data_IF_547307610416
#
_entry.id   IF_547307610416
#
_cell.length_a   1.000
_cell.length_b   1.000
_cell.length_c   1.000
_cell.angle_alpha   90.00
_cell.angle_beta   90.00
_cell.angle_gamma   90.00
#
_symmetry.space_group_name_H-M   'P 1'
#
loop_
_entity.id
_entity.type
_entity.pdbx_description
1 polymer ?
#
# COMPACT_ATOMS: atom_id res chain seq x y z
N UNK A 1 -0.96 -21.50 16.88
CA UNK A 1 -2.29 -22.44 16.78
C UNK A 1 -2.71 -22.76 17.51
N UNK A 2 -2.94 -22.80 18.71
CA UNK A 2 -3.28 -22.36 19.92
C UNK A 2 -3.96 -21.70 20.07
N UNK A 3 -3.81 -20.44 19.94
CA UNK A 3 -4.89 -18.93 20.42
C UNK A 3 -5.68 -18.67 18.74
N UNK A 4 -5.36 -19.08 18.03
CA UNK A 4 -6.19 -19.53 16.76
C UNK A 4 -7.51 -20.72 16.99
N UNK A 5 -6.94 -21.24 17.95
CA UNK A 5 -8.11 -22.22 17.79
C UNK A 5 -9.00 -22.08 18.97
N UNK A 6 -8.45 -21.02 20.03
CA UNK A 6 -9.08 -20.87 21.05
C UNK A 6 -10.07 -19.34 20.87
N UNK A 7 -9.75 -18.95 19.44
CA UNK A 7 -10.32 -17.70 18.91
C UNK A 7 -11.65 -18.60 18.17
N UNK A 8 -11.63 -19.76 17.58
CA UNK A 8 -12.54 -20.41 17.09
C UNK A 8 -13.32 -21.07 17.67
N UNK A 9 -13.28 -21.24 19.18
CA UNK A 9 -13.78 -21.88 20.46
C UNK A 9 -15.10 -21.08 20.70
N UNK A 10 -14.35 -19.81 21.16
CA UNK A 10 -14.96 -18.78 21.91
C UNK A 10 -16.02 -18.16 20.94
N UNK A 11 -15.93 -18.30 19.76
CA UNK A 11 -17.49 -17.86 18.27
C UNK A 11 -17.70 -18.76 18.07
N UNK A 12 -17.43 -19.99 18.30
CA UNK A 12 -18.30 -21.28 18.23
C UNK A 12 -18.15 -21.56 16.42
N UNK A 13 -16.67 -20.95 16.22
CA UNK A 13 -16.45 -21.35 14.30
C UNK A 13 -15.94 -22.46 14.34
N UNK A 14 -16.57 -22.99 13.10
CA UNK A 14 -15.76 -24.39 12.15
C UNK A 14 -14.08 -23.84 11.80
N UNK A 15 -13.39 -25.10 12.03
CA UNK A 15 -12.22 -25.04 12.06
C UNK A 15 -11.27 -26.09 11.49
N UNK A 16 -10.41 -26.29 10.27
CA UNK A 16 -9.21 -27.15 10.19
C UNK A 16 -8.24 -27.56 11.05
N UNK A 17 -8.28 -27.09 11.94
CA UNK A 17 -6.95 -26.88 12.97
C UNK A 17 -7.05 -28.21 13.47
N UNK A 18 -6.18 -28.88 13.13
CA UNK A 18 -5.47 -30.21 13.82
C UNK A 18 -5.53 -30.56 15.07
N UNK A 19 -6.30 -31.25 16.23
CA UNK A 19 -6.50 -31.12 17.55
C UNK A 19 -4.48 -31.61 18.10
N UNK A 20 -3.79 -32.23 17.34
CA UNK A 20 -2.07 -32.63 17.74
C UNK A 20 -1.09 -31.05 17.84
N UNK A 21 -1.96 -29.93 17.35
CA UNK A 21 -1.42 -29.01 17.13
C UNK A 21 -1.46 -27.71 18.04
N UNK A 22 -2.44 -28.27 18.87
CA UNK A 22 -2.98 -27.45 19.76
C UNK A 22 -3.13 -27.97 21.44
N UNK A 23 -2.13 -27.40 21.92
CA UNK A 23 -1.38 -27.07 23.75
C UNK A 23 -3.07 -27.02 24.23
N UNK A 24 -3.18 -28.31 24.92
CA UNK A 24 -4.69 -28.02 26.04
C UNK A 24 -4.40 -27.11 27.16
N UNK A 25 -3.09 -27.06 27.81
CA UNK A 25 -2.98 -26.01 29.23
C UNK A 25 -2.78 -25.12 28.74
N UNK A 26 -2.44 -24.47 27.58
CA UNK A 26 -2.07 -22.85 26.72
C UNK A 26 -4.07 -22.46 26.21
N UNK A 27 -4.67 -23.31 25.59
CA UNK A 27 -5.93 -23.30 25.66
C UNK A 27 -6.81 -23.27 27.06
N UNK A 28 -6.35 -23.65 27.73
CA UNK A 28 -7.49 -23.16 28.53
C UNK A 28 -6.93 -21.85 29.52
N UNK A 29 -5.77 -21.67 29.01
CA UNK A 29 -5.18 -20.45 29.99
C UNK A 29 -5.89 -19.32 28.98
N UNK A 30 -6.02 -19.13 27.60
CA UNK A 30 -6.55 -18.46 26.62
C UNK A 30 -7.79 -17.79 27.08
N UNK A 31 -8.55 -19.03 27.03
CA UNK A 31 -10.01 -18.79 27.24
C UNK A 31 -10.74 -18.48 29.03
N UNK A 32 -9.56 -18.49 29.79
CA UNK A 32 -9.71 -17.96 30.91
C UNK A 32 -9.48 -16.71 30.76
N UNK A 33 -8.85 -15.70 30.21
CA UNK A 33 -8.16 -14.30 30.31
C UNK A 33 -8.38 -13.82 29.26
N UNK A 34 -9.80 -13.73 29.36
CA UNK A 34 -10.90 -12.64 28.53
C UNK A 34 -9.88 -11.95 27.68
N UNK A 35 -8.58 -12.41 27.09
CA UNK A 35 -8.09 -11.80 25.73
C UNK A 35 -8.36 -11.59 24.59
N UNK A 36 -9.26 -12.74 24.22
CA UNK A 36 -9.85 -13.01 22.84
C UNK A 36 -11.14 -11.50 22.98
N UNK A 37 -12.03 -11.85 23.79
CA UNK A 37 -12.88 -10.55 24.32
C UNK A 37 -12.10 -9.07 24.14
N UNK A 38 -10.72 -9.18 24.65
CA UNK A 38 -10.70 -7.73 24.36
C UNK A 38 -10.01 -7.10 23.00
N UNK A 39 -9.26 -8.17 22.70
CA UNK A 39 -9.12 -8.09 21.07
C UNK A 39 -10.52 -7.52 19.82
N UNK A 40 -11.19 -8.23 20.38
CA UNK A 40 -12.43 -8.13 19.25
C UNK A 40 -13.66 -7.01 20.13
N UNK A 41 -13.42 -6.04 20.82
CA UNK A 41 -14.64 -5.54 22.10
C UNK A 41 -14.83 -4.42 21.11
N UNK A 42 -13.92 -3.57 20.18
CA UNK A 42 -13.81 -2.87 19.53
C UNK A 42 -14.21 -3.05 17.93
N UNK A 43 -14.31 -4.08 17.35
CA UNK A 43 -14.17 -5.10 16.57
C UNK A 43 -15.45 -5.66 15.80
N UNK A 44 -15.23 -5.73 14.33
CA UNK A 44 -16.96 -6.95 13.97
C UNK A 44 -16.01 -8.23 14.74
N UNK A 45 -17.44 -8.94 15.13
CA UNK A 45 -16.71 -10.52 15.62
C UNK A 45 -16.25 -11.55 14.62
N UNK A 46 -15.01 -12.35 15.01
CA UNK A 46 -15.11 -13.40 14.02
C UNK A 46 -16.17 -14.06 12.95
N UNK A 47 -16.40 -14.05 11.94
CA UNK A 47 -17.20 -14.74 11.37
C UNK A 47 -16.77 -16.32 10.97
N UNK A 48 -15.82 -15.97 10.73
CA UNK A 48 -15.42 -17.59 9.51
C UNK A 48 -13.74 -17.63 10.13
N UNK A 49 -13.06 -18.99 10.34
CA UNK A 49 -11.83 -19.26 10.19
C UNK A 49 -11.14 -19.51 8.73
N UNK A 50 -10.49 -18.54 8.35
CA UNK A 50 -9.87 -18.95 6.65
C UNK A 50 -8.52 -19.89 7.45
N UNK A 51 -7.81 -20.32 8.01
CA UNK A 51 -7.21 -21.46 8.01
C UNK A 51 -7.24 -22.95 7.14
N UNK A 52 -6.24 -22.58 6.17
CA UNK A 52 -6.69 -23.75 5.28
C UNK A 52 -7.61 -23.60 4.15
N UNK A 53 -7.95 -22.14 3.88
CA UNK A 53 -9.37 -22.19 2.96
C UNK A 53 -8.77 -21.98 1.60
N UNK A 54 -8.95 -21.94 0.35
CA UNK A 54 -8.50 -21.47 -0.56
C UNK A 54 -9.22 -20.06 -0.98
N UNK A 55 -9.69 -19.39 0.02
CA UNK A 55 -10.06 -18.13 -0.06
C UNK A 55 -8.84 -17.33 0.25
N UNK A 56 -8.35 -15.91 -0.71
CA UNK A 56 -7.83 -15.11 -0.99
C UNK A 56 -6.32 -15.49 -1.49
N UNK A 57 -6.47 -17.03 -1.96
CA UNK A 57 -5.67 -17.55 -2.48
C UNK A 57 -5.32 -17.39 -4.16
N UNK A 58 -4.08 -17.60 -4.85
CA UNK A 58 -3.95 -17.90 -6.35
C UNK A 58 -2.60 -18.89 -6.45
N UNK A 59 -2.35 -19.30 -7.64
CA UNK A 59 -1.11 -20.50 -7.97
C UNK A 59 -0.06 -19.90 -6.82
N UNK A 60 -0.26 -18.90 -6.94
CA UNK A 60 1.16 -17.99 -6.15
C UNK A 60 1.29 -17.80 -4.93
N UNK A 61 -0.29 -18.11 -4.30
CA UNK A 61 -0.43 -17.81 -3.13
C UNK A 61 -1.35 -19.13 -2.34
N UNK A 62 -0.70 -20.05 -2.26
CA UNK A 62 -0.97 -21.56 -2.39
C UNK A 62 -1.59 -21.60 -0.71
N UNK A 63 -1.52 -20.90 0.33
CA UNK A 63 -2.48 -20.72 1.65
C UNK A 63 -2.72 -19.02 1.19
N UNK A 64 -3.92 -19.23 2.54
CA UNK A 64 -4.76 -18.35 2.84
C UNK A 64 -4.03 -17.27 3.85
N UNK A 65 -3.32 -16.33 3.17
CA UNK A 65 -2.42 -15.17 3.90
C UNK A 65 -3.01 -14.72 5.52
N UNK A 66 -4.56 -14.67 5.66
CA UNK A 66 -5.63 -14.20 6.89
C UNK A 66 -5.77 -15.19 7.89
N UNK A 67 -6.09 -15.07 8.76
CA UNK A 67 -6.46 -15.98 9.75
C UNK A 67 -8.17 -16.22 10.00
N UNK A 68 -8.75 -14.87 10.26
CA UNK A 68 -10.04 -14.97 9.88
C UNK A 68 -11.13 -13.67 8.84
N UNK A 69 -12.62 -14.34 8.62
CA UNK A 69 -12.64 -13.24 8.31
C UNK A 69 -14.11 -12.83 9.04
N UNK A 70 -14.12 -11.21 9.66
CA UNK A 70 -14.97 -10.66 10.36
C UNK A 70 -16.50 -10.26 9.37
N UNK A 71 -17.49 -10.05 10.27
CA UNK A 71 -19.08 -10.07 10.23
C UNK A 71 -18.85 -9.04 9.18
N UNK A 72 -18.08 -7.55 9.30
CA UNK A 72 -17.73 -6.21 8.18
C UNK A 72 -17.42 -6.84 6.75
N UNK A 73 -17.01 -7.74 6.77
CA UNK A 73 -16.08 -8.77 5.43
C UNK A 73 -14.45 -8.40 5.94
N UNK A 74 -14.10 -7.17 6.26
CA UNK A 74 -12.53 -6.83 6.59
C UNK A 74 -11.80 -8.41 7.10
N UNK A 75 -10.82 -8.53 7.09
CA UNK A 75 -9.83 -9.58 7.04
C UNK A 75 -9.09 -9.60 8.47
N UNK A 76 -8.62 -10.10 9.37
CA UNK A 76 -7.90 -10.46 10.37
C UNK A 76 -7.02 -11.43 10.33
N UNK A 77 -5.99 -11.26 10.40
CA UNK A 77 -4.18 -11.98 10.51
C UNK A 77 -4.01 -11.84 12.13
N UNK A 78 -3.66 -13.21 12.70
CA UNK A 78 -2.68 -13.30 13.82
C UNK A 78 -1.06 -13.70 13.29
N UNK A 79 -0.21 -13.41 14.01
CA UNK A 79 1.04 -13.30 14.28
C UNK A 79 1.25 -13.64 15.50
N UNK A 80 1.78 -14.65 15.91
CA UNK A 80 2.27 -15.11 17.50
C UNK A 80 3.53 -14.99 17.05
N UNK A 81 3.95 -14.62 18.80
CA UNK A 81 5.51 -14.53 19.03
C UNK A 81 5.91 -14.75 20.75
N UNK A 82 6.79 -15.69 21.13
CA UNK A 82 7.42 -15.96 22.34
C UNK A 82 8.91 -16.35 22.50
N UNK A 83 9.42 -15.77 23.32
CA UNK A 83 10.85 -16.02 23.61
C UNK A 83 11.59 -14.56 23.22
N UNK A 84 12.58 -15.18 22.77
CA UNK A 84 13.34 -14.28 22.48
C UNK A 84 13.51 -13.86 20.77
N UNK A 85 12.77 -14.88 20.00
CA UNK A 85 12.67 -14.65 18.74
C UNK A 85 12.42 -13.45 18.27
N UNK A 86 13.51 -12.72 17.38
CA UNK A 86 13.33 -11.32 16.67
C UNK A 86 13.17 -11.56 15.62
N UNK A 87 12.94 -12.12 14.76
CA UNK A 87 12.72 -12.65 13.00
C UNK A 87 11.37 -13.09 13.04
N UNK A 88 10.79 -12.84 11.96
CA UNK A 88 9.51 -13.06 11.20
C UNK A 88 9.32 -12.81 9.84
N UNK A 89 9.22 -14.29 8.96
CA UNK A 89 8.90 -14.35 7.49
C UNK A 89 7.44 -13.87 7.45
N UNK A 90 6.77 -12.42 6.62
CA UNK A 90 5.78 -12.44 6.02
C UNK A 90 5.41 -14.23 5.35
N UNK A 91 3.91 -14.23 5.51
CA UNK A 91 3.52 -15.49 5.30
C UNK A 91 3.25 -15.91 3.47
N UNK A 92 3.18 -14.45 2.49
CA UNK A 92 3.39 -14.62 0.90
C UNK A 92 4.96 -14.83 0.68
N UNK A 93 5.70 -13.52 1.20
CA UNK A 93 6.84 -13.48 -0.04
C UNK A 93 8.05 -13.49 1.04
N UNK A 94 7.88 -14.09 2.07
CA UNK A 94 9.09 -14.35 3.45
C UNK A 94 9.55 -15.70 3.14
N UNK A 95 8.86 -16.72 2.40
CA UNK A 95 9.70 -18.09 2.26
C UNK A 95 9.28 -18.66 0.86
N UNK A 96 9.16 -17.59 0.05
CA UNK A 96 9.17 -17.90 -1.62
C UNK A 96 9.73 -19.19 -2.50
N UNK A 97 9.21 -20.10 -3.10
CA UNK A 97 10.08 -20.68 -4.30
C UNK A 97 10.00 -19.28 -5.29
N UNK A 98 10.90 -20.07 -6.31
CA UNK A 98 11.58 -19.16 -7.33
C UNK A 98 10.11 -18.74 -8.12
N UNK A 99 8.75 -19.49 -8.30
CA UNK A 99 8.21 -19.22 -8.98
C UNK A 99 7.53 -17.70 -8.05
N UNK A 100 6.85 -18.25 -6.92
CA UNK A 100 6.12 -17.49 -6.32
C UNK A 100 7.39 -15.89 -5.66
N UNK A 101 8.89 -15.65 -6.18
CA UNK A 101 9.52 -14.91 -6.01
C UNK A 101 9.12 -13.92 -7.13
N UNK A 102 9.88 -14.69 -8.16
CA UNK A 102 9.48 -13.76 -9.45
C UNK A 102 8.18 -13.22 -9.82
N UNK A 103 7.12 -13.59 -9.18
CA UNK A 103 5.40 -13.19 -9.65
C UNK A 103 5.77 -11.77 -8.70
N UNK A 104 6.38 -11.80 -7.61
CA UNK A 104 6.02 -10.84 -6.85
C UNK A 104 7.27 -9.68 -6.83
N UNK A 105 8.51 -10.10 -7.09
CA UNK A 105 9.85 -9.75 -7.06
C UNK A 105 10.12 -9.48 -8.75
N UNK A 106 10.12 -10.03 -9.20
CA UNK A 106 10.71 -9.83 -10.75
C UNK A 106 10.22 -9.06 -11.92
N UNK A 107 9.42 -7.83 -11.30
CA UNK A 107 9.37 -6.88 -12.22
C UNK A 107 10.04 -6.13 -12.07
N UNK A 108 10.90 -6.27 -11.04
CA UNK A 108 12.13 -5.37 -10.25
C UNK A 108 13.52 -5.37 -10.90
N UNK A 109 13.46 -6.34 -12.10
CA UNK A 109 14.32 -7.19 -12.51
C UNK A 109 14.73 -7.44 -14.06
N UNK A 110 15.27 -7.47 -14.83
CA UNK A 110 15.20 -7.60 -16.11
C UNK A 110 14.99 -9.40 -16.39
N UNK A 111 16.29 -9.55 -15.50
CA UNK A 111 16.28 -11.17 -16.08
C UNK A 111 15.56 -11.84 -15.12
N UNK A 112 14.59 -13.31 -15.00
CA UNK A 112 14.22 -14.14 -13.94
C UNK A 112 15.09 -14.16 -12.78
N UNK A 113 14.72 -14.27 -11.71
CA UNK A 113 15.62 -14.46 -10.64
C UNK A 113 15.71 -15.81 -9.97
N UNK A 114 16.94 -15.70 -9.89
CA UNK A 114 17.79 -17.07 -9.96
C UNK A 114 18.59 -17.58 -8.19
N UNK A 115 18.84 -18.68 -8.55
CA UNK A 115 19.94 -18.15 -6.91
C UNK A 115 21.06 -17.71 -6.98
N UNK A 116 21.94 -17.70 -8.65
CA UNK A 116 22.58 -17.10 -9.12
C UNK A 116 23.10 -15.35 -8.62
N UNK A 117 21.60 -14.92 -9.16
CA UNK A 117 21.59 -13.61 -9.06
C UNK A 117 20.94 -13.07 -7.94
N UNK A 118 20.36 -13.45 -7.01
CA UNK A 118 19.67 -13.21 -5.97
C UNK A 118 20.06 -12.69 -5.56
N UNK A 119 21.50 -12.66 -4.59
CA UNK A 119 21.94 -11.85 -3.58
C UNK A 119 22.38 -10.81 -4.47
N UNK A 120 22.71 -10.33 -5.69
CA UNK A 120 23.20 -8.62 -6.47
C UNK A 120 22.07 -8.13 -6.38
N UNK A 121 20.44 -9.08 -6.63
CA UNK A 121 19.33 -8.60 -7.13
C UNK A 121 18.42 -7.85 -5.78
N UNK A 122 19.11 -8.76 -4.45
CA UNK A 122 18.59 -8.14 -3.28
C UNK A 122 19.55 -6.74 -2.84
N UNK A 123 20.42 -6.73 -3.08
CA UNK A 123 21.31 -5.82 -3.00
C UNK A 123 21.14 -4.53 -3.96
N UNK A 124 20.60 -4.09 -4.65
CA UNK A 124 20.67 -3.00 -5.38
C UNK A 124 19.30 -2.76 -5.41
N UNK A 125 18.25 -3.73 -4.96
CA UNK A 125 16.81 -3.27 -5.21
C UNK A 125 16.03 -3.33 -3.67
N UNK A 126 16.73 -3.23 -2.36
CA UNK A 126 16.29 -3.10 -1.25
C UNK A 126 15.57 -2.46 -0.71
N UNK A 127 15.49 -0.94 -1.40
CA UNK A 127 14.98 0.04 -1.14
C UNK A 127 13.02 -0.14 -2.04
N UNK A 128 13.15 -1.09 -2.75
CA UNK A 128 12.22 -1.31 -3.41
C UNK A 128 11.43 -2.88 -3.19
N UNK A 129 12.53 -3.69 -2.73
CA UNK A 129 11.79 -4.83 -2.18
C UNK A 129 10.94 -4.39 -0.98
N UNK A 130 11.27 -3.89 0.11
CA UNK A 130 11.00 -3.39 1.57
C UNK A 130 9.72 -2.91 1.95
N UNK A 131 9.13 -2.54 0.64
CA UNK A 131 7.77 -1.73 0.58
C UNK A 131 6.70 -3.07 0.52
N UNK A 132 7.32 -4.15 -0.30
CA UNK A 132 6.22 -4.84 -0.53
C UNK A 132 6.17 -6.34 0.29
N UNK A 133 7.56 -6.26 0.81
CA UNK A 133 7.44 -7.14 2.35
C UNK A 133 6.59 -6.72 3.14
N UNK A 134 6.94 -5.30 3.61
CA UNK A 134 6.00 -4.70 4.73
C UNK A 134 4.80 -4.86 4.28
N UNK A 135 4.07 -4.80 3.07
CA UNK A 135 3.10 -5.14 2.70
C UNK A 135 1.90 -6.28 3.01
N UNK A 136 2.98 -7.34 2.48
CA UNK A 136 2.64 -8.83 2.81
C UNK A 136 2.66 -9.55 4.19
N UNK A 137 3.64 -8.30 5.11
CA UNK A 137 3.57 -8.57 6.70
C UNK A 137 2.36 -8.11 7.54
N UNK A 138 1.51 -7.08 6.96
CA UNK A 138 0.48 -6.50 7.27
C UNK A 138 -0.57 -6.51 6.43
N UNK A 139 -0.66 -7.97 5.92
CA UNK A 139 -1.64 -8.45 4.62
C UNK A 139 -2.95 -7.90 4.56
N UNK A 140 -3.50 -7.81 5.91
CA UNK A 140 -4.81 -7.81 6.79
C UNK A 140 -5.09 -6.83 6.91
N UNK A 141 -6.44 -6.67 6.82
CA UNK A 141 -7.19 -5.39 7.57
C UNK A 141 -6.77 -4.58 9.13
N UNK A 142 -7.06 -5.73 9.41
CA UNK A 142 -6.41 -5.75 10.86
C UNK A 142 -5.35 -6.81 11.00
N UNK A 143 -3.93 -6.03 11.59
CA UNK A 143 -2.72 -7.06 11.90
C UNK A 143 -2.35 -7.53 12.95
N UNK A 144 -3.07 -8.78 14.02
CA UNK A 144 -2.76 -8.84 15.27
C UNK A 144 -1.56 -9.27 15.60
N UNK A 145 -0.36 -9.03 16.62
CA UNK A 145 0.82 -9.24 17.10
C UNK A 145 0.50 -9.53 18.55
N UNK A 146 0.36 -10.62 18.40
CA UNK A 146 0.14 -11.76 19.67
C UNK A 146 1.60 -12.05 20.45
N UNK A 147 1.67 -11.69 21.71
CA UNK A 147 2.94 -11.69 23.01
C UNK A 147 2.34 -12.81 23.64
N UNK A 148 3.33 -13.61 23.67
CA UNK A 148 3.51 -14.32 25.10
C UNK A 148 5.04 -14.05 25.66
N UNK A 149 4.66 -13.45 27.09
CA UNK A 149 5.95 -13.73 27.91
C UNK A 149 5.82 -14.56 29.23
N UNK A 150 5.96 -15.48 29.47
CA UNK A 150 6.02 -16.45 30.83
C UNK A 150 4.78 -16.89 30.56
N UNK A 151 3.63 -16.05 31.58
CA UNK A 151 2.30 -16.32 31.76
C UNK A 151 1.28 -15.02 31.57
N UNK A 152 2.40 -14.40 30.69
CA UNK A 152 1.10 -13.15 31.09
C UNK A 152 0.93 -12.59 28.99
N UNK A 153 -0.13 -12.09 28.77
CA UNK A 153 -0.64 -12.18 27.19
C UNK A 153 -0.04 -10.55 27.36
N UNK A 154 0.16 -10.33 26.37
CA UNK A 154 0.18 -8.77 25.54
C UNK A 154 -0.20 -8.87 24.20
N UNK A 155 -0.88 -7.93 23.25
CA UNK A 155 -0.98 -7.57 22.12
C UNK A 155 -1.19 -6.22 21.22
N UNK A 156 -0.73 -6.46 20.32
CA UNK A 156 -0.29 -5.10 19.43
C UNK A 156 -1.65 -5.40 18.24
N UNK A 157 -1.95 -4.23 17.49
CA UNK A 157 -3.02 -4.21 16.43
C UNK A 157 -2.80 -3.58 15.98
N UNK A 158 -2.16 -3.74 14.62
CA UNK A 158 -2.13 -2.74 13.80
C UNK A 158 -3.23 -2.67 12.15
N UNK A 159 -4.10 -1.37 12.40
CA UNK A 159 -4.76 -1.24 10.82
C UNK A 159 -4.23 -0.97 9.96
N UNK A 160 -4.58 -1.74 8.76
CA UNK A 160 -3.58 -1.32 8.04
C UNK A 160 -4.08 0.07 6.87
N UNK A 161 -4.82 -0.05 7.29
CA UNK A 161 -5.60 1.95 6.92
C UNK A 161 -5.13 2.90 7.17
N UNK A 162 -3.97 2.56 8.45
CA UNK A 162 -3.32 3.34 9.42
C UNK A 162 -1.87 3.41 8.90
N UNK A 163 -1.55 2.81 7.55
CA UNK A 163 -0.43 2.29 7.17
C UNK A 163 -0.22 3.62 5.86
N UNK A 164 0.75 4.56 5.57
CA UNK A 164 0.89 5.02 4.64
C UNK A 164 1.37 4.34 3.42
N UNK A 165 1.17 4.78 1.94
CA UNK A 165 2.38 3.94 1.45
C UNK A 165 3.96 4.18 1.71
N UNK A 166 4.90 3.46 1.59
CA UNK A 166 6.04 3.19 2.42
C UNK A 166 6.94 3.48 1.03
N UNK A 167 7.98 4.40 1.35
CA UNK A 167 9.11 4.84 0.64
C UNK A 167 10.59 4.78 1.20
N UNK A 168 11.10 4.30 1.11
CA UNK A 168 12.51 4.16 1.43
C UNK A 168 13.55 4.70 0.34
N UNK A 169 14.65 5.92 1.07
CA UNK A 169 15.91 6.02 0.61
C UNK A 169 17.05 4.69 0.62
N UNK A 170 17.56 4.43 -1.15
CA UNK A 170 18.35 3.11 -0.85
C UNK A 170 20.04 3.55 -0.42
N UNK A 171 20.15 4.61 0.17
CA UNK A 171 21.04 5.44 0.90
C UNK A 171 21.25 4.93 2.87
N UNK A 172 20.15 5.20 2.95
CA UNK A 172 19.52 4.46 4.13
C UNK A 172 20.39 3.33 4.82
N UNK A 173 19.95 2.12 3.63
CA UNK A 173 20.54 1.27 4.03
C UNK A 173 21.89 0.66 4.31
N UNK A 174 22.05 -0.18 4.60
CA UNK A 174 23.52 -0.94 4.85
C UNK A 174 23.57 -2.40 4.82
N UNK A 175 24.30 -3.32 4.47
CA UNK A 175 24.28 -3.98 5.03
C UNK A 175 25.55 -5.32 5.56
N UNK A 176 25.56 -5.92 6.55
CA UNK A 176 26.17 -6.55 7.54
C UNK A 176 27.31 -7.45 6.43
N UNK A 177 26.73 -7.58 5.24
CA UNK A 177 27.99 -8.19 3.87
C UNK A 177 27.40 -7.69 2.56
N UNK A 178 28.28 -6.28 2.39
CA UNK A 178 27.62 -5.28 1.33
C UNK A 178 28.35 -6.44 0.09
N UNK A 179 28.87 -7.39 -0.61
CA UNK A 179 28.85 -8.18 -1.61
C UNK A 179 28.58 -9.21 -1.62
N UNK A 180 28.38 -9.51 -2.89
CA UNK A 180 27.51 -10.69 -3.06
C UNK A 180 28.63 -11.81 -3.25
N UNK A 181 30.26 -11.76 -2.81
CA UNK A 181 30.70 -12.43 -2.17
C UNK A 181 31.19 -12.95 -0.87
N UNK A 182 31.33 -11.48 -0.29
CA UNK A 182 30.72 -11.49 1.17
C UNK A 182 29.60 -12.57 1.88
N UNK A 183 28.67 -12.23 1.26
CA UNK A 183 27.01 -13.20 1.69
C UNK A 183 27.29 -14.35 1.50
N UNK A 184 27.60 -15.19 2.64
CA UNK A 184 27.49 -16.38 2.69
C UNK A 184 25.74 -17.03 2.56
N UNK A 185 25.41 -17.38 3.67
CA UNK A 185 23.96 -18.28 3.66
C UNK A 185 22.90 -16.95 4.18
N UNK A 186 23.34 -15.69 5.26
CA UNK A 186 22.58 -14.95 5.85
C UNK A 186 23.05 -13.37 5.33
N UNK A 187 22.50 -12.47 4.98
CA UNK A 187 22.35 -10.99 5.25
C UNK A 187 22.07 -10.42 6.01
N UNK A 188 22.24 -9.76 6.94
CA UNK A 188 21.23 -8.85 7.98
C UNK A 188 21.21 -7.19 7.05
N UNK A 189 20.12 -6.80 7.18
CA UNK A 189 19.84 -5.43 6.32
C UNK A 189 19.90 -4.38 7.45
N UNK A 190 19.85 -3.48 7.84
CA UNK A 190 19.85 -2.29 8.40
C UNK A 190 19.69 -1.46 7.82
N UNK A 191 18.50 -0.21 8.34
CA UNK A 191 17.96 0.97 7.90
C UNK A 191 17.97 1.79 8.93
N UNK A 192 18.78 2.96 8.47
CA UNK A 192 19.45 3.90 9.76
C UNK A 192 19.66 3.44 10.85
N UNK A 193 21.45 2.41 10.68
CA UNK A 193 21.68 1.81 11.79
C UNK A 193 21.26 0.50 12.50
N UNK A 194 19.60 0.43 12.40
CA UNK A 194 19.06 -0.79 12.84
C UNK A 194 18.68 -1.98 12.11
N UNK A 195 18.98 -2.80 12.73
CA UNK A 195 18.34 -3.93 12.04
C UNK A 195 17.07 -4.25 11.73
N UNK A 196 16.54 -4.29 10.57
CA UNK A 196 14.79 -4.37 10.05
C UNK A 196 14.85 -5.53 9.38
N UNK A 197 15.75 -6.33 8.90
CA UNK A 197 15.68 -7.21 7.80
C UNK A 197 16.50 -8.45 7.72
N UNK A 198 16.44 -9.86 7.58
CA UNK A 198 17.54 -10.51 7.40
C UNK A 198 16.36 -11.09 6.05
N UNK A 199 18.25 -11.29 5.10
CA UNK A 199 18.03 -11.84 3.82
C UNK A 199 18.68 -13.35 3.85
N UNK A 200 17.78 -14.63 3.26
CA UNK A 200 18.96 -15.48 3.74
C UNK A 200 18.55 -16.81 2.17
N UNK A 201 19.80 -17.17 1.64
CA UNK A 201 19.70 -17.89 0.87
C UNK A 201 20.44 -19.55 1.12
N UNK A 202 19.74 -20.47 1.59
CA UNK A 202 19.99 -21.43 1.92
C UNK A 202 21.38 -22.38 0.81
N UNK A 203 21.93 -22.87 1.00
CA UNK A 203 22.58 -23.65 -0.31
C UNK A 203 21.99 -25.34 -0.09
N UNK A 204 21.05 -26.03 0.77
CA UNK A 204 20.91 -27.22 0.95
C UNK A 204 19.15 -27.59 0.85
N UNK A 205 18.53 -25.95 0.43
CA UNK A 205 16.96 -26.02 0.53
C UNK A 205 16.51 -25.14 -0.25
N UNK A 206 15.54 -25.22 -1.53
CA UNK A 206 15.00 -24.41 -2.55
C UNK A 206 14.07 -23.23 -1.84
N UNK A 207 14.58 -22.51 -2.07
CA UNK A 207 13.34 -20.96 -2.13
C UNK A 207 14.29 -19.91 -1.19
N UNK A 208 13.76 -18.85 -1.15
CA UNK A 208 14.44 -17.41 -0.68
C UNK A 208 13.69 -17.25 0.57
N UNK A 209 14.34 -16.65 1.57
CA UNK A 209 13.48 -16.21 3.09
C UNK A 209 14.05 -14.57 3.09
N UNK A 210 13.05 -14.42 3.73
CA UNK A 210 12.41 -12.80 3.71
C UNK A 210 12.65 -12.44 5.21
N UNK A 211 12.78 -12.78 6.18
CA UNK A 211 12.35 -11.92 7.54
C UNK A 211 12.44 -10.53 8.17
N UNK A 212 11.84 -10.37 8.86
CA UNK A 212 11.76 -8.66 9.51
C UNK A 212 12.14 -8.57 10.83
N UNK A 213 12.32 -7.70 11.27
CA UNK A 213 12.65 -7.94 12.88
C UNK A 213 12.01 -7.32 13.52
N UNK A 214 11.10 -8.26 14.33
CA UNK A 214 10.06 -7.78 15.68
C UNK A 214 10.14 -6.43 15.83
N UNK A 215 10.82 -6.53 16.66
CA UNK A 215 10.90 -5.69 17.71
C UNK A 215 11.27 -4.21 16.85
N UNK A 216 12.06 -3.85 15.63
CA UNK A 216 12.51 -2.71 15.41
C UNK A 216 11.35 -2.51 14.36
N UNK A 217 10.61 -3.55 13.89
CA UNK A 217 9.94 -3.23 12.53
C UNK A 217 8.31 -2.01 13.66
N UNK A 218 7.82 -2.23 13.78
CA UNK A 218 7.01 -1.21 14.72
C UNK A 218 7.52 0.20 14.68
N UNK A 219 8.92 0.28 14.93
CA UNK A 219 9.74 1.60 15.17
C UNK A 219 10.44 1.84 13.64
N UNK A 220 10.33 1.22 12.66
CA UNK A 220 10.59 1.34 11.22
C UNK A 220 9.03 1.98 10.77
N UNK A 221 7.93 1.33 10.82
CA UNK A 221 6.95 1.93 10.78
C UNK A 221 6.07 3.28 10.95
N UNK A 222 6.40 3.75 12.22
CA UNK A 222 6.89 4.94 12.92
C UNK A 222 7.83 6.05 12.36
N UNK A 223 9.05 5.60 12.05
CA UNK A 223 9.65 6.26 11.35
C UNK A 223 9.67 6.79 10.53
N UNK A 224 9.30 6.21 9.25
CA UNK A 224 8.26 6.38 7.65
C UNK A 224 7.27 6.93 8.19
N UNK A 225 6.06 6.72 9.19
CA UNK A 225 4.99 7.47 9.40
C UNK A 225 5.86 8.64 9.57
N UNK A 226 6.71 9.75 9.94
CA UNK A 226 6.90 10.93 10.21
C UNK A 226 6.97 11.70 9.50
N UNK A 227 7.51 11.44 7.93
CA UNK A 227 6.89 12.29 6.98
C UNK A 227 6.67 11.34 5.91
N UNK A 228 5.10 10.89 5.15
CA UNK A 228 4.50 9.95 4.52
C UNK A 228 3.41 10.96 3.55
N UNK A 229 3.18 10.48 2.02
CA UNK A 229 2.41 11.26 1.48
C UNK A 229 0.76 11.63 1.99
N UNK A 230 0.69 10.74 3.08
CA UNK A 230 -0.48 11.20 3.48
C UNK A 230 -0.31 12.14 4.81
N UNK A 231 0.83 12.26 5.31
CA UNK A 231 0.93 13.25 6.28
C UNK A 231 1.20 14.99 5.63
N UNK A 232 1.84 14.59 4.05
CA UNK A 232 2.03 15.65 3.44
C UNK A 232 0.83 16.56 2.82
N UNK A 233 -0.11 15.29 2.21
CA UNK A 233 -1.59 15.77 2.43
C UNK A 233 -2.13 16.58 3.80
N UNK A 234 -2.09 15.82 4.24
CA UNK A 234 -2.97 16.72 5.65
C UNK A 234 -1.98 17.85 5.99
N UNK A 235 -1.01 17.61 6.12
CA UNK A 235 -0.17 19.00 6.45
C UNK A 235 -0.51 20.28 5.01
N UNK A 236 -0.54 19.33 4.04
CA UNK A 236 -0.82 20.57 3.13
C UNK A 236 -2.03 21.45 3.28
N UNK A 237 -2.90 20.53 3.27
CA UNK A 237 -4.36 20.71 3.01
C UNK A 237 -4.51 21.62 4.34
N UNK A 238 -3.87 21.75 5.49
CA UNK A 238 -4.26 22.40 6.84
C UNK A 238 -3.51 23.95 6.31
N UNK A 239 -1.91 23.60 5.93
CA UNK A 239 -1.37 24.82 5.44
C UNK A 239 -2.30 25.93 4.42
N UNK A 240 -2.95 24.94 3.73
CA UNK A 240 -4.07 26.23 2.77
C UNK A 240 -5.40 26.65 3.42
N UNK A 241 -6.10 25.81 4.83
CA UNK A 241 -6.79 26.61 5.64
C UNK A 241 -6.17 27.50 6.52
N UNK A 242 -4.59 27.61 7.01
CA UNK A 242 -4.00 28.68 7.47
C UNK A 242 -4.07 30.02 6.95
N UNK A 243 -3.66 29.69 5.51
CA UNK A 243 -3.86 31.19 5.03
C UNK A 243 -4.48 31.86 4.35
N UNK A 244 -6.07 30.74 4.23
CA UNK A 244 -7.16 31.46 3.67
C UNK A 244 -8.01 31.56 4.92
N UNK A 245 -7.93 31.22 6.37
CA UNK A 245 -8.45 31.55 7.38
C UNK A 245 -10.07 30.61 6.89
N UNK A 246 -9.62 29.75 6.75
CA UNK A 246 -10.56 28.35 6.51
C UNK A 246 -10.82 27.81 7.89
N UNK A 247 -12.52 27.05 7.97
CA UNK A 247 -12.41 26.59 8.77
C UNK A 247 -11.96 25.17 8.43
N UNK A 248 -11.28 24.11 9.52
CA UNK A 248 -10.73 22.35 8.74
C UNK A 248 -12.26 21.79 9.05
N UNK A 249 -12.53 22.18 9.67
CA UNK A 249 -13.72 21.02 10.02
C UNK A 249 -14.31 20.50 11.45
N UNK A 250 -15.18 20.01 11.76
CA UNK A 250 -15.47 19.44 13.22
C UNK A 250 -14.59 18.01 13.27
N UNK A 251 -14.01 17.96 12.24
CA UNK A 251 -12.75 16.53 12.19
C UNK A 251 -11.17 17.43 12.04
N UNK A 252 -11.30 18.69 12.22
CA UNK A 252 -9.77 19.27 12.11
C UNK A 252 -8.54 18.62 13.36
N UNK A 253 -9.45 17.51 14.02
CA UNK A 253 -8.51 16.89 14.98
C UNK A 253 -7.97 15.87 14.10
N UNK A 254 -8.29 15.56 12.79
CA UNK A 254 -6.96 14.71 11.88
C UNK A 254 -6.48 15.30 11.20
N UNK A 255 -6.44 16.69 10.63
CA UNK A 255 -5.54 17.77 10.13
C UNK A 255 -4.53 18.19 11.27
N UNK A 256 -5.30 18.53 12.39
CA UNK A 256 -3.85 18.87 13.19
C UNK A 256 -3.19 18.02 13.98
N UNK A 257 -4.01 16.85 14.56
CA UNK A 257 -2.91 15.69 15.08
C UNK A 257 -2.38 14.88 13.94
N UNK A 258 -2.47 14.94 12.32
CA UNK A 258 -1.70 14.10 11.85
C UNK A 258 -0.44 15.08 10.82
N UNK A 259 -0.47 16.61 11.24
CA UNK A 259 0.07 17.72 10.37
C UNK A 259 1.27 17.48 11.41
N UNK A 260 2.65 17.95 10.75
CA UNK A 260 3.93 18.17 11.23
C UNK A 260 3.72 18.72 11.44
N UNK A 261 4.09 20.26 12.35
CA UNK A 261 4.19 21.60 12.53
C UNK A 261 5.71 22.39 12.02
N UNK A 262 6.76 21.42 11.58
CA UNK A 262 8.02 21.76 10.84
C UNK A 262 7.49 21.95 9.24
N UNK A 263 7.17 20.98 8.63
CA UNK A 263 6.78 20.81 7.61
C UNK A 263 5.03 21.65 7.08
N UNK A 264 4.55 21.97 8.27
CA UNK A 264 3.41 23.09 7.84
C UNK A 264 3.89 24.52 7.59
N UNK A 265 4.89 24.71 8.32
CA UNK A 265 5.34 26.29 8.34
C UNK A 265 5.72 26.07 6.83
N UNK A 266 6.89 25.10 6.30
CA UNK A 266 7.32 25.20 5.04
C UNK A 266 6.07 25.36 4.06
N UNK A 267 5.12 24.66 4.05
CA UNK A 267 3.91 24.75 3.23
C UNK A 267 3.25 25.79 3.20
N UNK A 268 3.09 27.03 4.40
CA UNK A 268 2.56 28.06 4.68
C UNK A 268 3.48 28.92 4.04
N UNK A 269 4.87 28.96 3.74
CA UNK A 269 5.72 29.59 3.38
C UNK A 269 5.46 29.58 2.15
N UNK A 270 5.44 28.59 1.31
CA UNK A 270 5.74 28.39 -0.41
C UNK A 270 4.37 28.76 -0.87
N UNK A 271 3.43 28.27 -0.40
CA UNK A 271 1.95 28.56 -0.69
C UNK A 271 1.26 29.89 -0.56
N UNK A 272 2.02 30.41 0.36
CA UNK A 272 2.04 32.37 0.72
C UNK A 272 2.73 32.94 -0.67
N UNK A 273 3.89 32.30 -0.78
CA UNK A 273 5.58 33.03 -1.22
C UNK A 273 4.67 33.04 -2.80
N UNK A 274 3.95 32.16 -3.24
CA UNK A 274 3.39 31.61 -4.63
C UNK A 274 1.74 32.00 -4.75
N UNK A 275 0.81 32.58 -4.12
CA UNK A 275 -0.45 32.46 -4.07
C UNK A 275 -0.72 32.97 -5.15
N UNK A 276 -0.27 33.69 -5.65
CA UNK A 276 -1.15 34.16 -6.83
C UNK A 276 -0.80 33.07 -7.56
N UNK A 277 0.18 32.35 -8.10
CA UNK A 277 0.19 31.60 -9.45
C UNK A 277 -0.62 30.31 -9.10
N UNK A 278 -0.69 29.70 -7.56
CA UNK A 278 -1.34 28.82 -7.34
C UNK A 278 -2.67 28.38 -6.69
N UNK A 279 -3.12 29.90 -6.42
CA UNK A 279 -4.64 29.92 -6.14
C UNK A 279 -5.48 31.07 -6.98
N UNK A 280 -5.27 30.91 -8.31
CA UNK A 280 -5.65 31.95 -8.93
C UNK A 280 -7.27 32.38 -8.69
N UNK A 281 -7.85 31.51 -8.09
CA UNK A 281 -9.36 31.59 -7.41
C UNK A 281 -8.92 31.26 -5.87
N UNK A 282 -9.83 32.44 -4.83
CA UNK A 282 -9.52 32.18 -3.70
C UNK A 282 -10.53 31.10 -2.81
N UNK A 283 -9.58 29.74 -2.19
CA UNK A 283 -10.28 29.08 -1.45
C UNK A 283 -11.30 29.81 -0.53
N UNK A 284 -12.77 29.34 -0.59
CA UNK A 284 -13.45 29.39 0.23
C UNK A 284 -14.02 28.65 1.64
N UNK A 285 -13.84 27.50 1.02
CA UNK A 285 -14.20 26.19 1.84
C UNK A 285 -13.40 24.93 2.22
N UNK A 286 -13.10 24.13 2.79
CA UNK A 286 -12.55 23.20 3.23
C UNK A 286 -13.59 22.01 2.97
N UNK A 287 -13.48 20.95 2.01
CA UNK A 287 -14.33 19.65 2.18
C UNK A 287 -13.55 18.07 1.89
N UNK A 288 -11.92 18.07 2.43
CA UNK A 288 -11.60 16.89 2.15
C UNK A 288 -12.12 16.45 3.40
N UNK A 289 -12.83 15.92 4.06
CA UNK A 289 -13.64 15.60 5.01
C UNK A 289 -14.55 15.12 4.97
N UNK A 290 -15.58 15.55 4.26
CA UNK A 290 -16.30 15.35 3.45
C UNK A 290 -16.94 13.76 3.16
N UNK A 291 -17.81 13.24 3.61
CA UNK A 291 -17.78 11.43 3.02
C UNK A 291 -18.44 11.67 1.82
N UNK A 292 -18.22 11.27 0.43
CA UNK A 292 -18.69 10.72 -0.95
C UNK A 292 -20.16 10.05 -0.58
N UNK A 293 -21.20 10.04 -1.79
CA UNK A 293 -22.65 9.07 -1.49
C UNK A 293 -22.15 7.70 -1.89
N UNK A 294 -21.15 6.97 -2.07
CA UNK A 294 -20.94 5.86 -1.69
C UNK A 294 -20.53 5.66 -0.30
N UNK A 295 -20.58 6.58 0.80
CA UNK A 295 -20.58 5.82 2.12
C UNK A 295 -18.82 5.08 2.42
N UNK A 296 -18.93 5.37 3.39
CA UNK A 296 -17.71 4.81 3.93
C UNK A 296 -16.15 4.91 3.90
N UNK A 297 -15.37 4.83 3.53
CA UNK A 297 -13.92 5.30 3.24
C UNK A 297 -13.95 5.78 2.12
N UNK A 298 -15.08 5.91 1.13
CA UNK A 298 -14.66 6.82 -0.25
C UNK A 298 -15.09 8.25 0.21
N UNK A 299 -13.58 8.83 0.51
CA UNK A 299 -13.15 10.05 0.55
C UNK A 299 -13.81 10.94 -0.35
N UNK A 300 -14.14 12.84 -0.15
CA UNK A 300 -14.45 13.36 -1.42
C UNK A 300 -13.59 13.90 -2.40
N UNK A 301 -13.89 14.21 -3.54
CA UNK A 301 -12.87 14.48 -4.57
C UNK A 301 -12.35 15.74 -4.38
N UNK A 302 -12.78 16.50 -4.04
CA UNK A 302 -12.94 18.13 -3.52
C UNK A 302 -12.40 18.44 -2.27
N UNK A 303 -11.17 18.82 -2.22
CA UNK A 303 -10.43 19.19 -0.84
C UNK A 303 -10.98 20.54 -0.32
N UNK A 304 -11.38 21.77 -1.76
CA UNK A 304 -11.18 22.94 -1.21
C UNK A 304 -12.68 23.12 -2.44
N UNK A 305 -13.47 23.82 -2.25
CA UNK A 305 -14.06 24.92 -3.04
C UNK A 305 -13.40 26.44 -3.30
N UNK A 306 -13.53 26.79 -4.41
CA UNK A 306 -12.97 28.25 -4.56
C UNK A 306 -14.18 29.18 -4.94
N UNK A 307 -13.29 30.69 -4.98
CA UNK A 307 -14.35 31.37 -5.50
C UNK A 307 -15.11 31.06 -7.24
N UNK A 308 -16.09 31.85 -7.17
CA UNK A 308 -17.04 31.52 -8.82
C UNK A 308 -17.31 29.96 -8.74
N UNK A 309 -17.76 29.06 -7.37
CA UNK A 309 -18.27 28.00 -7.48
C UNK A 309 -17.25 26.71 -8.11
N UNK A 310 -16.25 27.17 -8.24
CA UNK A 310 -15.10 26.38 -8.65
C UNK A 310 -14.60 25.76 -7.39
N UNK A 311 -13.65 24.19 -8.15
CA UNK A 311 -12.97 23.44 -6.81
C UNK A 311 -11.68 23.05 -7.02
N UNK A 312 -10.97 22.44 -6.07
CA UNK A 312 -9.83 21.77 -6.19
C UNK A 312 -9.83 21.54 -5.20
N UNK A 313 -8.31 19.98 -5.99
CA UNK A 313 -8.45 18.52 -5.67
C UNK A 313 -6.70 19.10 -5.20
N UNK A 314 -5.97 18.17 -4.17
CA UNK A 314 -4.80 18.37 -3.72
C UNK A 314 -4.02 17.27 -3.56
N UNK A 315 -3.10 16.94 -3.85
CA UNK A 315 -1.90 15.71 -4.35
C UNK A 315 -0.48 16.23 -4.05
N UNK A 316 -0.22 15.23 -3.04
CA UNK A 316 1.37 15.10 -2.77
C UNK A 316 2.19 14.11 -2.66
N UNK A 317 3.52 14.43 -3.20
CA UNK A 317 4.21 13.49 -2.89
C UNK A 317 5.45 13.53 -2.10
N UNK A 318 6.24 12.48 -2.13
CA UNK A 318 7.59 12.78 -0.87
C UNK A 318 9.11 11.97 -1.96
N UNK A 319 8.22 11.44 -2.69
CA UNK A 319 9.12 10.04 -3.58
C UNK A 319 9.13 10.92 -4.82
N UNK A 320 10.16 10.51 -5.20
CA UNK A 320 10.95 10.49 -6.85
C UNK A 320 9.91 9.51 -7.98
N UNK A 321 9.37 8.84 -7.47
CA UNK A 321 8.13 7.65 -8.29
C UNK A 321 7.20 8.26 -8.60
N UNK A 322 7.04 9.85 -7.94
CA UNK A 322 5.69 10.64 -8.02
C UNK A 322 4.34 9.90 -8.19
N UNK A 323 4.42 8.76 -7.74
CA UNK A 323 3.32 8.01 -7.90
C UNK A 323 2.12 8.23 -7.57
N UNK A 324 1.17 8.50 -8.25
CA UNK A 324 -0.56 9.13 -7.73
C UNK A 324 -1.40 8.41 -7.89
N UNK A 325 -2.47 7.93 -7.15
CA UNK A 325 -3.53 7.08 -7.54
C UNK A 325 -4.95 7.98 -7.31
N UNK A 326 -5.69 7.25 -8.24
CA UNK A 326 -6.67 8.22 -8.60
C UNK A 326 -7.72 7.65 -7.41
N UNK A 327 -8.27 8.60 -6.80
CA UNK A 327 -9.16 7.83 -5.37
C UNK A 327 -10.20 7.13 -4.95
N UNK A 328 -11.30 6.84 -6.20
CA UNK A 328 -12.05 6.12 -6.01
C UNK A 328 -11.80 4.96 -7.00
N UNK A 329 -11.27 5.01 -8.06
CA UNK A 329 -10.86 3.69 -8.98
C UNK A 329 -9.25 2.96 -9.03
N UNK A 330 -8.23 3.93 -8.29
CA UNK A 330 -6.72 3.66 -8.64
C UNK A 330 -6.78 2.17 -7.80
N UNK A 331 -7.10 1.77 -6.76
CA UNK A 331 -7.41 0.21 -5.71
C UNK A 331 -8.65 -0.13 -5.40
N UNK A 332 -9.48 -0.38 -6.34
CA UNK A 332 -10.44 -0.97 -6.19
C UNK A 332 -10.47 -2.46 -5.88
N UNK A 333 -11.09 -3.44 -5.12
CA UNK A 333 -11.54 -4.85 -5.72
C UNK A 333 -12.44 -5.14 -6.85
N UNK A 334 -12.25 -6.33 -7.47
CA UNK A 334 -13.00 -6.79 -8.53
C UNK A 334 -14.09 -6.39 -8.21
N UNK A 335 -15.09 -6.31 -7.26
CA UNK A 335 -16.36 -5.72 -7.14
C UNK A 335 -16.69 -4.12 -7.21
N UNK A 336 -15.80 -3.97 -7.33
CA UNK A 336 -15.79 -2.24 -7.01
C UNK A 336 -15.18 -2.08 -8.30
N UNK A 337 -14.58 -2.18 -8.67
CA UNK A 337 -14.12 -2.09 -10.64
C UNK A 337 -15.22 -2.86 -11.40
N UNK A 338 -16.00 -3.49 -10.97
CA UNK A 338 -17.43 -3.85 -11.62
C UNK A 338 -18.51 -2.72 -11.99
N UNK A 339 -18.38 -2.26 -10.41
CA UNK A 339 -19.42 -1.15 -10.36
C UNK A 339 -18.39 -0.04 -10.89
N UNK A 340 -17.34 -0.02 -11.72
CA UNK A 340 -17.55 1.13 -12.49
C UNK A 340 -17.59 0.99 -13.86
N UNK A 341 -17.10 -0.14 -14.42
CA UNK A 341 -16.52 -0.39 -15.75
C UNK A 341 -17.18 -1.36 -16.53
N UNK A 342 -18.16 -2.59 -15.34
CA UNK A 342 -19.17 -3.80 -16.50
C UNK A 342 -19.58 -3.72 -17.02
N UNK A 343 -20.22 -1.63 -17.46
CA UNK A 343 -21.49 -1.12 -18.19
C UNK A 343 -20.51 -0.43 -19.43
N UNK A 344 -19.35 -0.39 -19.63
CA UNK A 344 -18.78 -0.08 -20.78
C UNK A 344 -18.21 -0.93 -21.52
N UNK A 345 -18.39 -2.24 -21.46
CA UNK A 345 -18.50 -3.20 -22.70
C UNK A 345 -17.13 -3.39 -22.76
N UNK A 346 -15.82 -3.14 -22.28
CA UNK A 346 -14.65 -3.20 -22.27
C UNK A 346 -14.12 -5.03 -22.27
N UNK A 347 -15.07 -5.65 -20.69
CA UNK A 347 -14.95 -6.90 -20.81
C UNK A 347 -16.41 -7.22 -20.20
N UNK A 348 -16.33 -8.81 -20.26
CA UNK A 348 -17.80 -9.37 -19.35
C UNK A 348 -17.30 -9.32 -17.80
N UNK A 349 -18.53 -8.71 -17.03
CA UNK A 349 -18.73 -8.49 -15.85
C UNK A 349 -18.33 -9.76 -15.24
N UNK A 350 -18.00 -9.10 -13.80
CA UNK A 350 -17.33 -10.50 -12.25
C UNK A 350 -15.86 -10.26 -13.33
N UNK A 351 -15.29 -9.27 -12.49
CA UNK A 351 -13.90 -9.20 -13.03
C UNK A 351 -13.26 -9.79 -12.13
N UNK A 352 -12.16 -10.26 -12.27
CA UNK A 352 -11.01 -10.99 -11.58
C UNK A 352 -9.98 -10.71 -12.24
N UNK A 353 -8.66 -11.45 -11.51
CA UNK A 353 -7.69 -11.27 -12.09
C UNK A 353 -6.75 -11.18 -13.63
N UNK A 354 -7.06 -12.75 -13.77
CA UNK A 354 -7.39 -13.08 -15.29
C UNK A 354 -7.63 -12.39 -16.42
N UNK A 355 -9.02 -12.04 -16.07
CA UNK A 355 -9.67 -10.43 -16.83
C UNK A 355 -9.26 -8.98 -16.83
N UNK A 356 -8.32 -8.86 -15.80
CA UNK A 356 -7.87 -7.43 -15.65
C UNK A 356 -6.90 -7.30 -16.67
N UNK A 357 -6.64 -8.57 -16.34
CA UNK A 357 -4.85 -8.98 -16.93
C UNK A 357 -4.96 -8.84 -18.46
N UNK A 358 -5.98 -9.67 -18.90
CA UNK A 358 -6.39 -9.43 -20.53
C UNK A 358 -6.59 -7.81 -20.98
N UNK A 359 -7.61 -7.39 -20.14
CA UNK A 359 -8.41 -5.77 -20.37
C UNK A 359 -6.67 -4.77 -20.59
N UNK A 360 -5.93 -4.75 -19.15
CA UNK A 360 -4.54 -4.31 -19.34
C UNK A 360 -3.81 -4.21 -20.54
N UNK A 361 -3.98 -5.50 -20.74
CA UNK A 361 -2.77 -5.84 -22.34
C UNK A 361 -3.53 -5.65 -23.40
N UNK A 362 -4.38 -5.27 -23.62
CA UNK A 362 -5.29 -4.84 -24.88
C UNK A 362 -4.83 -3.79 -24.96
N UNK A 363 -4.23 -3.27 -26.02
CA UNK A 363 -3.92 -1.23 -26.15
C UNK A 363 -4.85 -0.51 -26.36
N UNK A 364 -5.86 -1.15 -26.80
CA UNK A 364 -6.95 -0.11 -27.31
C UNK A 364 -8.18 -0.15 -26.03
N UNK A 365 -8.19 -1.01 -25.16
CA UNK A 365 -8.92 -0.84 -24.20
C UNK A 365 -8.00 -0.21 -23.26
N UNK A 366 -6.77 -0.01 -23.00
CA UNK A 366 -6.18 -0.03 -22.41
C UNK A 366 -6.38 1.63 -22.04
N UNK A 367 -6.33 2.13 -22.97
CA UNK A 367 -6.10 3.32 -23.68
C UNK A 367 -7.73 4.33 -22.94
N UNK A 368 -8.58 3.70 -23.05
CA UNK A 368 -10.23 3.57 -22.85
C UNK A 368 -9.84 3.93 -21.25
N UNK A 369 -9.32 2.65 -21.00
CA UNK A 369 -9.22 3.18 -18.70
C UNK A 369 -8.29 3.95 -18.12
N UNK A 370 -7.16 4.19 -19.36
CA UNK A 370 -6.03 5.19 -18.65
C UNK A 370 -6.73 6.52 -18.63
N UNK A 371 -7.80 6.66 -20.14
CA UNK A 371 -8.55 8.12 -20.03
C UNK A 371 -9.85 8.14 -18.73
N UNK A 372 -10.46 7.17 -18.22
CA UNK A 372 -11.39 7.07 -16.99
C UNK A 372 -10.66 7.92 -16.01
N UNK A 373 -9.23 6.38 -15.70
CA UNK A 373 -8.41 6.57 -14.91
C UNK A 373 -7.86 8.05 -14.49
N UNK A 374 -7.55 9.10 -15.68
CA UNK A 374 -7.52 10.36 -15.74
C UNK A 374 -8.43 11.31 -14.97
N UNK A 375 -9.62 10.89 -15.66
CA UNK A 375 -10.68 11.82 -15.32
C UNK A 375 -11.26 11.17 -13.84
N UNK A 376 -10.78 10.16 -13.03
CA UNK A 376 -10.84 9.91 -11.55
C UNK A 376 -9.68 10.39 -10.83
N UNK A 377 -9.00 10.94 -11.66
CA UNK A 377 -7.33 11.66 -10.68
C UNK A 377 -7.63 12.94 -10.29
N UNK A 378 -8.21 13.81 -11.30
CA UNK A 378 -9.08 15.26 -10.83
C UNK A 378 -10.71 15.08 -11.05
N UNK A 379 -11.45 15.08 -10.57
CA UNK A 379 -12.78 15.63 -10.35
C UNK A 379 -12.98 17.28 -10.60
N UNK A 380 -12.09 17.90 -10.09
CA UNK A 380 -12.25 18.86 -9.83
C UNK A 380 -12.00 19.84 -10.76
N UNK A 381 -12.28 21.31 -10.95
CA UNK A 381 -11.57 22.38 -11.91
C UNK A 381 -10.15 22.52 -12.27
N UNK A 382 -9.71 22.28 -10.43
CA UNK A 382 -8.14 22.33 -10.64
C UNK A 382 -7.51 21.30 -9.79
N UNK A 383 -6.43 20.71 -9.75
CA UNK A 383 -5.24 19.86 -8.86
C UNK A 383 -4.27 20.85 -8.86
N UNK A 384 -3.96 20.75 -7.38
CA UNK A 384 -2.68 21.27 -7.18
C UNK A 384 -1.85 19.95 -6.73
N UNK A 385 -1.16 20.09 -7.58
CA UNK A 385 0.27 19.12 -6.78
C UNK A 385 1.48 19.93 -6.48
N UNK A 386 1.82 19.00 -4.64
CA UNK A 386 2.77 19.73 -4.82
C UNK A 386 4.21 18.31 -3.66
N UNK A 387 4.91 18.61 -4.39
CA UNK A 387 6.08 17.65 -4.19
C UNK A 387 7.11 18.30 -3.27
N UNK A 388 7.31 17.74 -1.80
CA UNK A 388 8.32 17.61 -1.17
C UNK A 388 9.32 17.36 -1.59
N UNK A 389 10.29 17.98 -1.76
CA UNK A 389 11.79 17.98 -1.86
C UNK A 389 12.76 17.93 -0.77
N UNK A 390 12.56 18.34 0.02
CA UNK A 390 13.42 18.39 1.94
C UNK A 390 12.60 19.22 2.46
N UNK A 391 13.15 19.45 3.77
CA UNK A 391 12.83 20.20 4.59
C UNK A 391 12.99 21.55 4.90
N UNK A 392 13.54 22.06 2.75
CA UNK A 392 13.23 23.45 2.89
C UNK A 392 12.55 24.15 1.51
N UNK A 393 12.06 22.86 0.70
CA UNK A 393 11.64 23.21 -0.64
C UNK A 393 10.83 22.33 -0.95
N UNK A 394 9.44 22.94 -1.82
CA UNK A 394 8.48 22.16 -2.01
C UNK A 394 8.35 23.18 -3.56
N UNK A 395 8.02 21.97 -3.97
CA UNK A 395 7.69 22.32 -5.33
C UNK A 395 6.29 22.24 -5.90
N UNK A 396 5.45 22.88 -6.37
CA UNK A 396 3.88 23.00 -6.68
C UNK A 396 3.74 23.42 -7.75
N UNK A 397 2.49 22.78 -9.07
CA UNK A 397 1.42 22.84 -10.13
C UNK A 397 0.65 22.72 -9.57
N UNK A 398 -0.28 23.94 -10.35
CA UNK A 398 -1.67 23.72 -10.67
C UNK A 398 -2.22 23.58 -11.78
N UNK A 399 -2.91 22.97 -12.07
CA UNK A 399 -3.72 21.93 -12.94
C UNK A 399 -4.56 21.95 -13.61
N UNK A 400 -5.44 22.84 -14.73
CA UNK A 400 -6.63 22.97 -15.03
C UNK A 400 -6.97 21.04 -15.15
N UNK A 401 -8.44 21.25 -15.04
CA UNK A 401 -9.09 19.90 -15.44
C UNK A 401 -8.63 19.57 -16.89
N UNK A 402 -9.50 20.77 -17.77
CA UNK A 402 -9.01 20.81 -19.51
C UNK A 402 -7.70 20.16 -19.47
N UNK A 403 -6.68 20.57 -18.91
CA UNK A 403 -5.27 20.39 -19.26
C UNK A 403 -5.44 18.72 -19.27
N UNK A 404 -5.47 18.33 -18.02
CA UNK A 404 -5.67 16.53 -17.95
C UNK A 404 -6.82 15.97 -19.02
N UNK A 405 -8.01 16.64 -19.20
CA UNK A 405 -9.01 16.00 -19.86
C UNK A 405 -8.30 16.23 -21.98
N UNK A 406 -7.57 16.46 -21.78
CA UNK A 406 -6.59 16.72 -23.28
C UNK A 406 -5.29 15.94 -23.70
N UNK A 407 -5.05 15.20 -22.33
CA UNK A 407 -4.14 13.99 -22.71
C UNK A 407 -4.49 13.14 -23.39
N UNK A 408 -4.04 12.75 -24.76
CA UNK A 408 -4.58 11.65 -25.19
C UNK A 408 -3.53 10.54 -25.62
N UNK A 409 -4.00 9.21 -25.40
CA UNK A 409 -2.76 8.13 -25.28
C UNK A 409 -3.30 7.56 -26.85
N UNK A 410 -1.98 6.87 -27.02
CA UNK A 410 -2.34 6.45 -28.83
C UNK A 410 -1.60 5.06 -28.38
N UNK A 411 -2.62 3.91 -28.81
CA UNK A 411 -2.29 2.41 -28.49
C UNK A 411 -0.57 2.46 -29.09
N UNK A 412 -0.27 2.56 -29.95
CA UNK A 412 0.62 2.40 -30.85
C UNK A 412 2.05 2.90 -30.05
N UNK A 413 2.26 3.76 -29.22
CA UNK A 413 3.01 4.41 -28.24
C UNK A 413 3.28 3.46 -26.87
N UNK A 414 1.97 2.64 -26.68
CA UNK A 414 2.07 2.07 -25.25
C UNK A 414 3.51 0.96 -25.55
N UNK A 415 4.15 0.47 -24.56
CA UNK A 415 4.60 -0.55 -24.52
C UNK A 415 4.75 -1.23 -22.66
N UNK A 416 5.06 -2.23 -22.76
CA UNK A 416 5.14 -2.74 -21.40
C UNK A 416 6.81 -3.16 -20.66
N UNK A 417 6.08 -3.31 -19.49
CA UNK A 417 7.66 -3.47 -18.74
C UNK A 417 7.93 -4.95 -18.73
N UNK A 418 6.69 -5.68 -18.85
CA UNK A 418 6.31 -7.35 -19.02
C UNK A 418 5.57 -7.61 -19.17
N UNK A 419 5.54 -9.25 -19.85
CA UNK A 419 3.87 -9.53 -20.48
C UNK A 419 2.63 -9.47 -19.75
N UNK A 420 3.05 -9.10 -18.57
CA UNK A 420 2.13 -9.13 -17.32
C UNK A 420 1.28 -10.57 -17.15
N UNK A 421 1.71 -11.21 -17.77
CA UNK A 421 0.97 -13.04 -17.46
C UNK A 421 1.16 -13.57 -16.09
N UNK A 422 2.38 -13.76 -15.62
CA UNK A 422 2.72 -13.96 -14.72
C UNK A 422 3.11 -13.16 -13.34
N UNK A 423 3.71 -12.20 -13.78
CA UNK A 423 4.31 -11.04 -12.50
C UNK A 423 2.85 -10.25 -12.17
N UNK A 424 2.97 -10.32 -10.57
CA UNK A 424 2.38 -8.89 -10.18
C UNK A 424 2.31 -7.52 -10.71
N UNK A 425 3.23 -6.69 -10.66
CA UNK A 425 3.19 -6.06 -11.90
C UNK A 425 3.42 -5.67 -13.15
N UNK A 426 2.72 -5.05 -13.35
CA UNK A 426 3.46 -4.32 -15.07
C UNK A 426 3.78 -2.64 -15.01
N UNK A 427 4.52 -2.07 -15.31
CA UNK A 427 5.04 -0.89 -15.34
C UNK A 427 4.35 -0.94 -17.48
N UNK A 428 3.80 0.56 -17.52
CA UNK A 428 2.85 1.09 -18.21
C UNK A 428 4.25 2.35 -19.01
N UNK A 429 4.72 2.18 -20.43
CA UNK A 429 5.79 2.82 -20.94
C UNK A 429 4.86 3.63 -22.08
N UNK A 430 5.39 4.62 -21.84
CA UNK A 430 4.64 5.55 -23.59
C UNK A 430 5.71 6.46 -24.14
N UNK A 431 5.78 5.83 -25.55
CA UNK A 431 6.35 6.87 -26.12
C UNK A 431 7.22 6.32 -27.44
N UNK A 432 7.91 6.52 -28.23
CA UNK A 432 8.69 5.86 -29.28
C UNK A 432 10.22 5.65 -29.49
N UNK A 433 10.87 6.89 -29.21
CA UNK A 433 12.52 6.96 -29.10
C UNK A 433 12.86 6.64 -27.41
N UNK A 434 12.42 7.40 -26.52
CA UNK A 434 12.68 7.36 -25.20
C UNK A 434 11.24 6.86 -24.68
N UNK A 435 11.13 6.15 -24.41
CA UNK A 435 9.50 5.50 -23.43
C UNK A 435 9.78 5.59 -22.01
N UNK A 436 8.93 6.78 -21.42
CA UNK A 436 8.52 7.00 -20.25
C UNK A 436 7.77 6.02 -19.08
N UNK A 437 8.13 5.81 -18.36
CA UNK A 437 7.20 5.35 -17.23
C UNK A 437 5.93 5.74 -17.11
N UNK A 438 4.74 5.49 -17.65
CA UNK A 438 3.64 6.13 -17.27
C UNK A 438 3.12 6.00 -15.80
N UNK A 439 2.43 4.72 -16.09
CA UNK A 439 2.22 4.27 -14.45
C UNK A 439 2.35 2.63 -14.11
N UNK A 440 1.77 2.07 -13.29
CA UNK A 440 1.76 0.56 -12.80
C UNK A 440 0.64 0.48 -12.63
N UNK A 441 0.52 -0.58 -13.03
CA UNK A 441 -0.85 -1.68 -13.10
C UNK A 441 0.04 -2.72 -11.83
N UNK A 442 -0.72 -3.28 -10.47
CA UNK A 442 -0.27 -4.45 -9.67
C UNK A 442 -2.01 -5.15 -9.91
N UNK A 443 -1.80 -6.36 -9.18
CA UNK A 443 -2.46 -7.10 -9.11
C UNK A 443 -2.53 -8.15 -7.58
N UNK A 444 -3.21 -7.45 -6.81
CA UNK A 444 -3.09 -7.99 -4.89
C UNK A 444 -3.93 -9.41 -4.86
N UNK A 445 -3.66 -10.38 -5.13
CA UNK A 445 -4.94 -11.53 -4.95
C UNK A 445 -4.85 -12.05 -3.35
N UNK A 446 -3.84 -11.86 -2.73
CA UNK A 446 -4.32 -11.78 -1.01
C UNK A 446 -4.88 -10.28 -1.07
N UNK A 447 -4.88 -9.39 -1.21
CA UNK A 447 -5.92 -8.39 -0.57
C UNK A 447 -7.14 -7.70 -2.08
N UNK A 448 -7.32 -9.05 -2.55
CA UNK A 448 -8.97 -8.79 -3.25
C UNK A 448 -8.48 -7.08 -3.97
N UNK A 449 -7.60 -6.84 -4.56
CA UNK A 449 -7.45 -5.46 -4.98
C UNK A 449 -6.57 -5.07 -6.09
N UNK A 450 -6.95 -4.81 -7.22
CA UNK A 450 -6.65 -4.39 -8.50
C UNK A 450 -5.97 -2.79 -8.25
N UNK A 451 -5.00 -2.51 -8.46
CA UNK A 451 -3.98 -1.04 -8.43
C UNK A 451 -3.46 -0.68 -9.42
N UNK A 452 -3.50 0.65 -9.54
CA UNK A 452 -3.21 1.52 -10.83
C UNK A 452 -2.78 2.80 -10.35
N UNK A 453 -1.71 3.53 -10.52
CA UNK A 453 -1.03 4.37 -10.05
C UNK A 453 -0.45 5.16 -11.50
N UNK A 454 -0.73 6.09 -11.64
CA UNK A 454 0.63 7.12 -13.00
C UNK A 454 1.78 7.94 -12.16
N UNK A 455 2.55 7.62 -12.97
CA UNK A 455 4.06 8.77 -12.79
C UNK A 455 3.05 9.71 -13.00
N UNK A 456 3.09 10.40 -12.12
CA UNK A 456 2.56 11.99 -12.68
C UNK A 456 3.35 12.97 -13.11
N UNK A 457 4.67 12.69 -13.09
CA UNK A 457 5.21 13.67 -13.73
C UNK A 457 5.80 13.60 -15.15
N UNK A 458 5.64 12.53 -15.42
CA UNK A 458 5.61 11.56 -16.74
C UNK A 458 3.70 11.81 -17.35
N UNK A 459 3.27 11.31 -16.84
CA UNK A 459 1.28 12.31 -16.74
C UNK A 459 1.67 13.95 -17.48
N UNK A 460 1.99 14.54 -16.96
CA UNK A 460 2.03 15.95 -17.07
C UNK A 460 2.96 16.12 -18.08
N UNK A 461 3.98 15.54 -18.26
CA UNK A 461 4.66 16.01 -19.49
C UNK A 461 4.13 15.85 -21.25
N UNK A 462 2.98 14.92 -20.87
CA UNK A 462 2.31 14.22 -22.29
C UNK A 462 0.87 15.44 -22.61
N UNK A 463 1.24 16.37 -21.85
CA UNK A 463 -0.05 17.62 -22.25
C UNK A 463 0.93 18.49 -23.03
#
# INVERSE_FOLDING_TARGET
MTFQYAICYEYNLENNISNTRVDKKLLSSFLKSNIIKEIFKSKSNPLKSLYKTKEFTSEFITRCPHSFLLENKETFSIKTFMGNGKMFAPKVVGQAGDLTFNHFFGHLHQEKINRNNFKEFCLENISEIMPIVIDYALVSDYNCWFYRKNKSFSYEIIKRDDLPDLTFDAKDFTFTKPTTQAWNESNTVKYKGKTVMELQLHTNRSGYKIRLHRDNFPELLKIEKVINNSILGDTAELAICNIFKLDPGINSDRLVNNSDKSILSIFEKHYTNNKITLFPLKPVKYSGTEKRKRGGNSKSGIDFYLEKDNTLSLKTNKSKSYKVCPPEIGQPSPKTFDLHFAHKGWYEGEMNEEKFRILVKDKNKLVLLLKEYVRFLNECDYLLWSLYLNEKDISSKLITKKELENINFEPNLIDFSNDFTEKSSVTIKYGNTKSISLGEFQVHSARNSLKFRFNFWSLLNLK
#
